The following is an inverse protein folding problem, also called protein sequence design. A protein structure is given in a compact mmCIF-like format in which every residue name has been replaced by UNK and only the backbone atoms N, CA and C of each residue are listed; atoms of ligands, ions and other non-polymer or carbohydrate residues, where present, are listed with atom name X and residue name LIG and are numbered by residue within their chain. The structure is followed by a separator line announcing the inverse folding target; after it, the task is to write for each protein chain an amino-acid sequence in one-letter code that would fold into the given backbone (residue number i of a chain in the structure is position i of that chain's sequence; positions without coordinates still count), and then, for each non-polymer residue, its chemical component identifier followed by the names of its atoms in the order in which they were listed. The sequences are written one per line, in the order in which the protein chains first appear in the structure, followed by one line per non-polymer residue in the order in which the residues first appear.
data_IF_410869475646
#
_entry.id   IF_410869475646
#
_cell.length_a   1.000
_cell.length_b   1.000
_cell.length_c   1.000
_cell.angle_alpha   90.00
_cell.angle_beta   90.00
_cell.angle_gamma   90.00
#
_symmetry.space_group_name_H-M   'P 1'
#
loop_
_entity.id
_entity.type
_entity.pdbx_description
1 polymer ?
#
# COMPACT_ATOMS: atom_id res chain seq x y z
N UNK A 1 53.62 -0.55 0.44
CA UNK A 1 53.11 -1.86 -0.14
C UNK A 1 52.17 -2.54 1.85
N UNK A 2 52.77 -2.34 2.27
CA UNK A 2 51.26 -2.81 3.87
C UNK A 2 50.59 -1.45 4.43
N UNK A 3 50.58 -0.58 3.98
CA UNK A 3 49.22 0.47 4.40
C UNK A 3 47.97 0.46 3.64
N UNK A 4 48.57 -0.31 1.93
CA UNK A 4 47.68 -0.16 1.21
C UNK A 4 46.45 -1.16 1.51
N UNK A 5 46.87 -2.39 1.98
CA UNK A 5 45.87 -3.12 1.97
C UNK A 5 45.05 -2.62 3.79
N UNK A 6 45.77 -2.31 4.69
CA UNK A 6 45.28 -1.79 5.69
C UNK A 6 44.03 -0.42 5.60
N UNK A 7 44.47 0.62 4.62
CA UNK A 7 43.79 1.37 3.80
C UNK A 7 42.40 0.68 3.10
N UNK A 8 42.41 -0.49 2.36
CA UNK A 8 41.66 -1.19 1.50
C UNK A 8 40.27 -1.71 2.41
N UNK A 9 41.06 -2.73 3.27
CA UNK A 9 40.41 -3.03 4.53
C UNK A 9 39.47 -2.15 5.67
N UNK A 10 39.81 -1.10 5.95
CA UNK A 10 39.05 0.04 6.39
C UNK A 10 37.97 0.47 5.80
N UNK A 11 38.10 0.89 4.05
CA UNK A 11 37.26 1.34 3.32
C UNK A 11 35.69 0.42 3.20
N UNK A 12 36.62 -1.04 2.96
CA UNK A 12 35.77 -2.33 3.01
C UNK A 12 34.77 -2.34 4.28
N UNK A 13 35.42 -1.96 5.51
CA UNK A 13 34.86 -2.36 6.65
C UNK A 13 34.23 -0.59 7.12
N UNK A 14 33.70 0.63 6.39
CA UNK A 14 33.36 1.52 6.45
C UNK A 14 32.24 1.13 5.77
N UNK A 15 32.07 0.66 4.25
CA UNK A 15 30.66 -0.02 3.95
C UNK A 15 30.08 -0.99 4.44
N UNK A 16 30.27 -2.15 4.99
CA UNK A 16 29.72 -2.27 6.05
C UNK A 16 28.25 -1.99 6.68
N UNK A 17 28.93 -0.74 7.32
CA UNK A 17 27.89 0.08 7.99
C UNK A 17 26.88 0.88 7.74
N UNK A 18 26.65 0.87 6.47
CA UNK A 18 25.47 1.96 5.85
C UNK A 18 23.99 0.46 6.09
N UNK A 19 23.36 1.00 6.81
CA UNK A 19 22.20 0.65 6.61
C UNK A 19 21.52 -0.49 7.89
N UNK A 20 21.98 -0.19 9.27
CA UNK A 20 20.83 -0.64 10.07
C UNK A 20 20.29 0.75 10.83
N UNK A 21 19.61 1.96 10.11
CA UNK A 21 18.94 2.76 10.93
C UNK A 21 17.69 1.59 11.95
N UNK A 22 18.30 1.85 13.47
CA UNK A 22 17.69 0.67 14.47
C UNK A 22 16.58 1.90 14.49
N UNK A 23 15.65 1.36 13.62
CA UNK A 23 14.04 1.55 13.15
C UNK A 23 13.11 1.66 14.79
N UNK A 24 12.92 2.83 15.25
CA UNK A 24 12.07 2.91 16.10
C UNK A 24 11.14 2.33 15.16
N UNK A 25 10.06 2.20 16.80
CA UNK A 25 8.42 1.77 16.11
C UNK A 25 7.78 2.68 15.84
N UNK A 26 7.48 2.62 14.25
CA UNK A 26 6.47 3.73 13.83
C UNK A 26 5.58 3.39 13.40
N UNK A 27 4.88 4.30 12.74
CA UNK A 27 3.31 4.54 11.88
C UNK A 27 3.62 4.83 10.95
N UNK A 28 3.58 4.35 9.11
CA UNK A 28 3.82 4.80 8.13
C UNK A 28 1.92 4.81 7.40
N UNK A 29 1.15 6.21 6.89
CA UNK A 29 0.33 5.98 6.42
C UNK A 29 0.84 6.22 4.41
N UNK A 30 0.57 5.23 3.27
CA UNK A 30 0.45 5.42 2.39
C UNK A 30 -0.38 4.57 1.34
N UNK A 31 -0.12 4.15 0.25
CA UNK A 31 -1.12 3.42 -0.72
C UNK A 31 -0.46 2.23 -0.94
N UNK A 32 -1.03 1.34 -1.06
CA UNK A 32 -0.36 -0.07 -1.50
C UNK A 32 -0.24 -0.56 -3.36
N UNK A 33 0.80 0.28 -3.83
CA UNK A 33 1.16 0.32 -5.44
C UNK A 33 1.36 -1.51 -5.64
N UNK A 34 2.06 -2.38 -5.47
CA UNK A 34 2.30 -3.95 -5.29
C UNK A 34 1.99 -4.82 -4.48
N UNK A 35 1.99 -5.65 -4.16
CA UNK A 35 1.84 -6.28 -2.98
C UNK A 35 2.96 -8.21 -3.63
N UNK A 36 3.98 -8.23 -2.98
CA UNK A 36 4.86 -9.62 -3.55
C UNK A 36 4.93 -10.49 -2.71
N UNK A 37 3.92 -11.67 -2.75
CA UNK A 37 3.27 -12.33 -1.65
C UNK A 37 4.23 -13.35 -1.28
N UNK A 38 4.92 -13.81 -2.72
CA UNK A 38 6.00 -15.15 -1.94
C UNK A 38 7.27 -14.29 -1.42
N UNK A 39 7.19 -12.91 -1.21
CA UNK A 39 8.67 -11.84 -0.53
C UNK A 39 8.24 -11.81 0.92
N UNK A 40 7.01 -11.66 1.14
CA UNK A 40 6.46 -10.91 2.37
C UNK A 40 6.88 -9.11 2.13
N UNK A 41 6.69 -8.93 1.38
CA UNK A 41 6.53 -7.52 0.45
C UNK A 41 5.41 -6.79 0.17
N UNK A 42 5.63 -5.84 -0.05
CA UNK A 42 4.98 -4.61 -0.47
C UNK A 42 5.73 -3.55 -0.70
N UNK A 43 4.89 -2.91 -2.13
CA UNK A 43 5.71 -1.47 -2.33
C UNK A 43 4.22 -0.56 -2.11
N UNK A 44 4.81 0.51 -1.15
CA UNK A 44 4.18 1.61 -1.14
C UNK A 44 4.00 3.02 -1.68
N UNK A 45 3.65 3.78 -1.74
CA UNK A 45 3.89 5.17 -1.98
C UNK A 45 3.26 5.86 -0.89
N UNK A 46 4.46 6.57 0.24
CA UNK A 46 4.15 7.60 1.14
C UNK A 46 4.55 8.99 1.13
N UNK A 47 3.79 9.85 1.27
CA UNK A 47 4.74 11.31 1.28
C UNK A 47 5.24 11.76 -0.25
N UNK A 48 4.89 10.91 -1.33
CA UNK A 48 5.48 11.07 -2.73
C UNK A 48 6.64 10.20 -2.54
N UNK A 49 6.72 9.33 -2.25
CA UNK A 49 8.29 8.95 -2.05
C UNK A 49 7.59 6.90 -2.20
N UNK A 50 8.19 6.38 -3.12
CA UNK A 50 8.43 4.70 -3.06
C UNK A 50 9.34 4.20 -3.01
N UNK A 51 8.32 3.40 -1.59
CA UNK A 51 9.21 2.48 -0.75
C UNK A 51 8.37 1.19 -0.47
N UNK A 52 10.05 -0.05 -0.24
CA UNK A 52 9.36 -1.57 -0.30
C UNK A 52 9.69 -1.53 1.37
N UNK A 53 8.57 -2.22 1.98
CA UNK A 53 8.23 -2.71 3.04
C UNK A 53 8.36 -4.21 3.35
N UNK A 54 8.96 -4.39 4.15
CA UNK A 54 9.09 -6.00 4.88
C UNK A 54 8.32 -6.23 5.77
N UNK A 55 7.67 -7.67 5.72
CA UNK A 55 6.81 -7.57 6.85
C UNK A 55 7.16 -8.89 6.85
N UNK A 56 6.77 -8.98 8.76
CA UNK A 56 7.23 -9.91 9.29
C UNK A 56 6.32 -11.15 9.08
N UNK A 57 6.80 -12.38 9.33
CA UNK A 57 5.82 -13.66 8.80
C UNK A 57 4.65 -14.00 9.44
N UNK A 58 4.58 -13.27 10.68
CA UNK A 58 3.02 -13.09 11.16
C UNK A 58 2.48 -11.80 11.17
N UNK A 59 2.48 -11.22 10.26
CA UNK A 59 1.76 -10.06 10.35
C UNK A 59 0.29 -10.08 10.06
N UNK A 60 -0.01 -9.28 11.20
CA UNK A 60 -1.71 -8.90 11.42
C UNK A 60 -1.83 -8.15 10.02
N UNK A 61 -3.59 -8.33 9.29
CA UNK A 61 -3.53 -7.61 8.40
C UNK A 61 -5.40 -7.23 8.69
N UNK A 62 -5.60 -6.24 9.20
CA UNK A 62 -7.25 -5.86 8.90
C UNK A 62 -7.67 -4.84 7.95
N UNK A 63 -8.84 -5.04 7.34
CA UNK A 63 -10.26 -4.38 7.12
C UNK A 63 -11.07 -3.94 7.70
N UNK A 64 -11.73 -2.97 8.12
CA UNK A 64 -12.79 -2.44 8.61
C UNK A 64 -12.89 -3.88 10.00
N UNK A 65 -12.18 -3.85 10.95
CA UNK A 65 -11.60 -4.57 12.14
C UNK A 65 -11.66 -6.31 11.86
N UNK A 66 -11.94 -7.15 10.55
CA UNK A 66 -11.54 -8.23 9.97
C UNK A 66 -10.12 -8.56 9.77
N UNK A 67 -9.82 -9.78 10.28
CA UNK A 67 -8.89 -9.97 9.42
C UNK A 67 -8.64 -10.25 8.00
N UNK A 68 -8.01 -10.05 7.49
CA UNK A 68 -7.41 -10.68 5.74
C UNK A 68 -6.27 -10.85 5.46
N UNK A 69 -6.44 -12.04 4.06
CA UNK A 69 -4.83 -11.81 3.55
C UNK A 69 -3.53 -10.94 2.86
N UNK A 70 -3.10 -11.23 2.78
CA UNK A 70 -2.28 -9.84 2.36
C UNK A 70 -2.33 -10.14 0.51
N UNK A 71 -2.67 -11.28 0.42
CA UNK A 71 -2.95 -10.96 -1.46
C UNK A 71 -4.73 -10.21 -1.70
N UNK A 72 -5.20 -9.98 -0.45
CA UNK A 72 -6.37 -8.69 -0.57
C UNK A 72 -6.19 -7.24 -0.56
N UNK A 73 -4.82 -7.26 -0.41
CA UNK A 73 -4.49 -5.65 0.00
C UNK A 73 -3.52 -5.34 -1.60
N UNK A 74 -3.99 -6.25 -2.39
CA UNK A 74 -3.61 -5.99 -3.66
C UNK A 74 -4.79 -4.25 -4.90
N UNK A 75 -3.68 -3.35 -5.03
CA UNK A 75 -4.51 -2.64 -5.93
C UNK A 75 -6.25 -3.47 -6.37
N UNK A 76 -6.82 -2.52 -6.38
CA UNK A 76 -8.30 -2.88 -6.71
C UNK A 76 -8.59 -2.73 -8.62
N UNK A 77 -8.11 -1.77 -8.78
CA UNK A 77 -7.59 -1.57 -10.45
C UNK A 77 -6.42 -1.12 -10.89
N UNK A 78 -6.48 -0.71 -12.39
CA UNK A 78 -5.04 -0.06 -12.81
C UNK A 78 -5.72 1.52 -11.98
N UNK A 79 -3.99 1.84 -11.41
CA UNK A 79 -4.02 3.56 -10.59
C UNK A 79 -5.47 3.89 -9.49
N UNK A 80 -6.30 2.24 -9.15
CA UNK A 80 -7.08 2.36 -7.61
C UNK A 80 -6.49 1.79 -6.66
N UNK A 81 -5.52 2.35 -5.78
CA UNK A 81 -4.40 1.31 -4.65
C UNK A 81 -5.47 1.50 -3.73
N UNK A 82 -5.35 0.52 -2.94
CA UNK A 82 -5.12 0.70 -1.52
C UNK A 82 -4.91 1.68 -0.81
N UNK A 83 -5.11 2.38 0.26
CA UNK A 83 -4.69 2.65 1.34
C UNK A 83 -4.47 1.81 2.67
N UNK A 84 -2.98 2.34 3.31
CA UNK A 84 -2.69 1.55 4.63
C UNK A 84 -2.07 2.12 5.48
N UNK A 85 -2.39 1.79 6.60
CA UNK A 85 -1.60 2.42 7.76
C UNK A 85 -0.93 1.20 8.12
N UNK A 86 0.67 1.02 8.51
CA UNK A 86 1.51 0.32 8.81
C UNK A 86 2.07 0.37 9.68
N UNK A 87 2.13 -0.52 10.70
CA UNK A 87 2.92 -0.27 11.79
C UNK A 87 4.66 -1.13 11.71
N UNK A 88 5.23 -0.70 11.85
CA UNK A 88 6.56 -1.25 11.94
C UNK A 88 6.83 -1.69 13.17
N UNK A 89 7.79 -2.64 13.27
CA UNK A 89 8.80 -2.94 14.71
C UNK A 89 10.16 -2.68 14.44
N UNK A 90 10.74 -2.40 15.92
CA UNK A 90 12.25 -2.31 15.73
C UNK A 90 13.16 -2.54 14.78
N UNK A 91 12.64 -4.11 14.12
CA UNK A 91 13.55 -3.85 12.89
C UNK A 91 13.39 -3.48 11.37
N UNK A 92 11.98 -2.48 11.87
CA UNK A 92 11.96 -2.33 10.67
C UNK A 92 11.06 -2.67 9.44
N UNK A 93 10.27 -4.25 10.30
CA UNK A 93 9.35 -4.98 10.02
C UNK A 93 8.55 -4.63 10.08
N UNK A 94 6.75 -4.51 8.98
CA UNK A 94 5.45 -4.21 9.11
C UNK A 94 4.95 -5.53 9.84
N UNK A 95 4.47 -5.66 11.34
CA UNK A 95 3.88 -6.42 11.92
C UNK A 95 2.20 -6.34 12.15
N UNK A 96 1.73 -4.88 11.85
CA UNK A 96 0.40 -4.89 11.46
C UNK A 96 0.00 -3.73 10.23
N UNK A 97 -0.65 -3.99 9.71
CA UNK A 97 -1.65 -3.04 8.45
C UNK A 97 -2.75 -3.22 9.33
N UNK A 98 -3.39 -1.77 9.08
CA UNK A 98 -4.77 -1.69 8.59
C UNK A 98 -5.10 -0.82 7.58
N UNK A 99 -5.59 -1.76 6.36
CA UNK A 99 -5.55 -1.43 4.91
C UNK A 99 -8.06 -1.03 4.92
N UNK A 100 -7.75 -0.48 4.21
CA UNK A 100 -9.31 0.10 3.76
C UNK A 100 -9.42 0.57 2.17
N UNK A 101 -10.16 0.12 1.28
CA UNK A 101 -10.75 0.57 -0.23
C UNK A 101 -12.50 1.04 0.05
N UNK A 102 -12.98 2.09 -0.31
CA UNK A 102 -14.39 2.60 0.37
C UNK A 102 -14.60 3.40 -0.85
N UNK A 103 -15.74 2.57 -1.81
CA UNK A 103 -16.00 3.24 -2.85
C UNK A 103 -17.90 3.38 -3.11
N UNK A 104 -18.23 4.13 -3.01
CA UNK A 104 -19.84 4.86 -3.09
C UNK A 104 -20.38 5.03 -4.51
N UNK A 105 -21.42 4.75 -4.62
CA UNK A 105 -22.30 5.26 -5.80
C UNK A 105 -23.13 5.89 -5.58
N UNK A 106 -23.44 7.34 -6.07
CA UNK A 106 -24.53 8.22 -5.32
C UNK A 106 -25.06 8.73 -7.06
N UNK A 107 -26.29 8.44 -7.13
CA UNK A 107 -27.45 8.89 -8.10
C UNK A 107 -27.83 10.30 -8.47
N UNK A 108 -27.17 11.13 -9.24
CA UNK A 108 -27.58 12.74 -9.41
C UNK A 108 -28.28 12.66 -10.74
N UNK A 109 -29.16 13.81 -10.42
CA UNK A 109 -29.99 14.44 -12.07
C UNK A 109 -29.49 14.81 -13.00
N UNK A 110 -27.86 14.41 -12.99
CA UNK A 110 -27.18 14.03 -14.67
C UNK A 110 -26.31 12.77 -14.41
N UNK A 111 -26.61 11.99 -13.72
CA UNK A 111 -26.00 10.87 -13.64
C UNK A 111 -25.36 9.83 -12.47
N UNK A 112 -24.90 9.21 -12.65
CA UNK A 112 -23.95 8.21 -11.36
C UNK A 112 -22.55 8.88 -11.03
N UNK A 113 -22.21 9.51 -10.07
CA UNK A 113 -21.09 9.59 -9.44
C UNK A 113 -20.54 8.50 -8.76
N UNK A 114 -19.35 7.86 -8.66
CA UNK A 114 -18.47 6.69 -8.19
C UNK A 114 -17.14 7.90 -7.23
N UNK A 115 -17.96 7.78 -5.84
CA UNK A 115 -16.98 8.33 -4.74
C UNK A 115 -15.99 7.42 -4.15
N UNK A 116 -14.67 7.70 -4.23
CA UNK A 116 -13.36 6.61 -3.55
C UNK A 116 -12.92 7.32 -2.45
N UNK A 117 -13.27 6.91 -1.39
CA UNK A 117 -12.71 7.02 0.14
C UNK A 117 -11.82 6.65 0.29
N UNK A 118 -10.94 8.04 1.50
CA UNK A 118 -9.70 7.67 2.30
C UNK A 118 -10.04 6.73 3.55
N UNK A 119 -8.95 5.75 3.81
CA UNK A 119 -8.99 5.58 5.25
C UNK A 119 -9.98 6.29 6.16
N UNK A 120 -9.72 6.96 5.96
CA UNK A 120 -10.55 8.04 7.19
C UNK A 120 -11.93 8.56 7.11
N UNK A 121 -12.56 8.19 5.85
CA UNK A 121 -13.62 8.61 5.30
C UNK A 121 -13.81 9.73 4.05
N UNK A 122 -12.25 10.07 4.53
CA UNK A 122 -12.69 11.68 3.11
C UNK A 122 -12.51 11.08 2.10
N UNK A 123 -13.09 12.02 0.82
CA UNK A 123 -13.54 11.71 -0.18
C UNK A 123 -11.81 11.92 -0.96
N UNK A 124 -11.49 10.98 -1.66
CA UNK A 124 -10.27 10.74 -2.51
C UNK A 124 -10.21 11.57 -3.99
N UNK A 125 -11.37 10.84 -4.55
CA UNK A 125 -11.40 11.14 -5.86
C UNK A 125 -13.20 10.75 -6.10
N UNK A 126 -13.61 11.38 -6.91
CA UNK A 126 -14.91 11.62 -7.78
C UNK A 126 -14.56 11.12 -9.33
N UNK A 127 -15.48 10.14 -9.46
CA UNK A 127 -15.71 9.33 -11.06
C UNK A 127 -16.99 9.96 -11.54
N UNK A 128 -17.30 10.88 -12.55
CA UNK A 128 -18.74 10.80 -13.16
C UNK A 128 -18.86 9.94 -14.31
N UNK A 129 -19.67 8.93 -14.08
CA UNK A 129 -20.72 8.22 -15.40
C UNK A 129 -21.52 8.90 -15.89
N UNK A 130 -21.98 8.90 -17.47
CA UNK A 130 -22.80 9.09 -18.08
C UNK A 130 -24.01 8.10 -17.94
N UNK A 131 -25.11 8.36 -17.24
CA UNK A 131 -26.21 7.30 -17.76
C UNK A 131 -26.36 6.64 -18.32
N UNK A 132 -26.02 5.01 -17.57
CA UNK A 132 -25.75 3.50 -18.80
C UNK A 132 -27.40 3.97 -19.17
N UNK A 133 -27.29 3.84 -20.61
CA UNK A 133 -28.53 3.67 -21.78
C UNK A 133 -28.45 1.98 -21.65
N UNK A 134 -29.87 1.85 -20.59
CA UNK A 134 -30.16 0.48 -20.65
C UNK A 134 -30.53 0.20 -22.28
N UNK A 135 -29.27 -0.25 -23.00
CA UNK A 135 -29.80 -1.22 -24.58
C UNK A 135 -30.92 -1.81 -24.34
N UNK A 136 -32.15 -1.30 -25.07
CA UNK A 136 -33.55 -1.87 -24.63
C UNK A 136 -33.95 -3.50 -25.63
N UNK A 137 -32.63 -4.21 -25.87
CA UNK A 137 -32.61 -5.22 -26.65
C UNK A 137 -32.59 -6.65 -25.59
N UNK A 138 -32.65 -6.73 -24.52
CA UNK A 138 -32.49 -7.76 -23.73
C UNK A 138 -33.96 -8.24 -22.86
N UNK A 139 -35.12 -7.73 -23.33
CA UNK A 139 -36.25 -8.39 -23.19
C UNK A 139 -37.20 -8.64 -24.26
N UNK A 140 -36.68 -9.62 -25.33
CA UNK A 140 -37.24 -10.76 -25.94
C UNK A 140 -36.83 -12.19 -26.29
N UNK A 141 -37.42 -12.64 -25.07
CA UNK A 141 -37.96 -14.59 -25.25
C UNK A 141 -38.78 -14.53 -23.73
#
# INVERSE_FOLDING_TARGET
MRYVNICLLVVLLLNLSTGTVLGRAAFMHGEILEVFPEQNKIRVLSEGRMQILELADQVEIYRRGQPVSLLSTRPVAENYFQEGIFYMNELGRVVLMVVDYAVEEIQTASGSLLVYYDLFGGVKEVEQFPPLERDPLICSE
#
